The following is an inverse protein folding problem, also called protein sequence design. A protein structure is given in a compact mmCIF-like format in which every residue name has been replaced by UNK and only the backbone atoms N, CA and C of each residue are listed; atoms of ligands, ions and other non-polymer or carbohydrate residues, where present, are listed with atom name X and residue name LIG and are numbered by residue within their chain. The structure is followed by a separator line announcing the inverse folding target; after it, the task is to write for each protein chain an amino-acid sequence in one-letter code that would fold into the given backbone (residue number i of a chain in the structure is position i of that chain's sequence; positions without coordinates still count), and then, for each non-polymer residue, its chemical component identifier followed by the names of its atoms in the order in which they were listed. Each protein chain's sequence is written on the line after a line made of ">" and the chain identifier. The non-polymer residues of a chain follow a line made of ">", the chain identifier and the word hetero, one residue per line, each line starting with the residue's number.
data_IF_165515869774
#
_entry.id   IF_165515869774
#
_cell.length_a   1.000
_cell.length_b   1.000
_cell.length_c   1.000
_cell.angle_alpha   90.00
_cell.angle_beta   90.00
_cell.angle_gamma   90.00
#
_symmetry.space_group_name_H-M   'P 1'
#
loop_
_entity.id
_entity.type
_entity.pdbx_description
1 polymer ?
#
# COMPACT_ATOMS: atom_id res chain seq x y z
N UNK A 1 80.72 -1.59 22.35
CA UNK A 1 79.73 -2.95 21.46
C UNK A 1 77.87 -2.08 21.26
N UNK A 2 77.62 -2.34 20.16
CA UNK A 2 76.54 -1.30 19.47
C UNK A 2 75.64 -3.00 19.11
N UNK A 3 74.86 -2.65 19.86
CA UNK A 3 73.22 -3.29 19.69
C UNK A 3 72.06 -2.57 18.74
N UNK A 4 71.93 -3.43 17.79
CA UNK A 4 70.91 -2.46 16.91
C UNK A 4 69.22 -2.68 17.20
N UNK A 5 69.03 -1.95 16.96
CA UNK A 5 67.04 -1.81 17.40
C UNK A 5 66.69 -2.49 16.37
N UNK A 6 65.67 -3.11 16.36
CA UNK A 6 64.71 -3.63 15.40
C UNK A 6 63.84 -3.43 15.43
N UNK A 7 63.77 -2.31 14.18
CA UNK A 7 62.29 -1.58 14.14
C UNK A 7 61.25 -2.39 13.67
N UNK A 8 60.02 -3.24 14.53
CA UNK A 8 59.19 -3.46 14.08
C UNK A 8 58.12 -2.78 13.52
N UNK A 9 57.94 -2.59 12.15
CA UNK A 9 56.87 -2.39 11.17
C UNK A 9 55.06 -3.06 11.44
N UNK A 10 54.68 -2.67 12.19
CA UNK A 10 53.27 -2.88 12.52
C UNK A 10 52.25 -2.41 11.00
N UNK A 11 52.58 -3.14 9.90
CA UNK A 11 51.25 -2.86 8.98
C UNK A 11 50.03 -2.93 9.25
N UNK A 12 48.95 -1.62 9.61
CA UNK A 12 48.18 -1.77 10.03
C UNK A 12 47.05 -1.46 8.41
N UNK A 13 46.88 -2.84 7.86
CA UNK A 13 45.90 -3.01 7.11
C UNK A 13 44.44 -2.69 7.52
N UNK A 14 44.17 -1.13 6.76
CA UNK A 14 43.01 -0.84 6.88
C UNK A 14 42.62 -1.38 6.40
N UNK A 15 41.16 -2.02 6.11
CA UNK A 15 40.26 -2.48 5.59
C UNK A 15 39.34 -1.26 4.99
N UNK A 16 39.32 -0.95 4.02
CA UNK A 16 38.19 -0.08 3.85
C UNK A 16 36.96 -0.93 2.72
N UNK A 17 35.67 -1.02 3.90
CA UNK A 17 34.71 -1.36 3.76
C UNK A 17 34.14 -0.43 2.30
N UNK A 18 34.27 -1.58 1.37
CA UNK A 18 33.61 -0.63 0.27
C UNK A 18 31.91 -0.34 0.09
N UNK A 19 31.60 1.09 1.21
CA UNK A 19 30.16 1.47 0.86
C UNK A 19 30.30 1.79 -0.40
N UNK A 20 29.15 0.68 -1.23
CA UNK A 20 28.64 0.69 -2.82
C UNK A 20 28.14 1.99 -2.35
N UNK A 21 28.25 3.41 -2.84
CA UNK A 21 27.60 4.71 -3.06
C UNK A 21 26.75 3.93 -3.54
N UNK A 22 25.53 3.92 -3.54
CA UNK A 22 24.97 3.93 -4.47
C UNK A 22 24.38 4.84 -5.56
N UNK A 23 24.77 5.52 -6.37
CA UNK A 23 24.19 6.37 -7.59
C UNK A 23 23.12 7.37 -6.90
N UNK A 24 23.35 8.99 -6.98
CA UNK A 24 21.52 9.38 -6.92
C UNK A 24 20.70 8.90 -7.67
N UNK A 25 19.54 8.78 -6.90
CA UNK A 25 18.20 7.96 -7.78
C UNK A 25 17.83 9.24 -8.15
N UNK A 26 16.82 9.42 -9.42
CA UNK A 26 16.09 10.37 -9.87
C UNK A 26 14.53 10.53 -9.52
N UNK A 27 14.12 11.19 -8.52
CA UNK A 27 12.52 11.26 -7.85
C UNK A 27 11.80 11.38 -8.43
N UNK A 28 11.97 12.02 -9.71
CA UNK A 28 10.68 12.02 -11.14
C UNK A 28 10.31 10.68 -11.45
N UNK A 29 11.71 9.40 -11.96
CA UNK A 29 11.77 8.87 -12.71
C UNK A 29 10.96 7.70 -11.78
N UNK A 30 11.77 7.70 -10.24
CA UNK A 30 10.61 6.87 -9.07
C UNK A 30 9.86 7.15 -9.28
N UNK A 31 8.61 8.33 -9.39
CA UNK A 31 7.57 8.45 -9.03
C UNK A 31 6.80 7.48 -9.82
N UNK A 32 7.25 7.60 -11.31
CA UNK A 32 6.76 6.82 -12.60
C UNK A 32 6.37 5.16 -12.38
N UNK A 33 7.55 5.02 -11.57
CA UNK A 33 7.82 3.70 -11.20
C UNK A 33 7.04 3.09 -9.38
N UNK A 34 6.37 4.44 -8.97
CA UNK A 34 5.98 3.94 -8.08
C UNK A 34 3.94 3.87 -8.29
N UNK A 35 4.23 3.98 -9.17
CA UNK A 35 2.37 3.54 -9.83
C UNK A 35 2.31 2.07 -9.63
N UNK A 36 3.70 0.99 -9.77
CA UNK A 36 3.29 -0.19 -9.24
C UNK A 36 3.10 -0.81 -7.49
N UNK A 37 3.41 -0.17 -7.02
CA UNK A 37 3.37 0.21 -5.61
C UNK A 37 1.84 0.72 -5.06
N UNK A 38 1.48 1.79 -5.65
CA UNK A 38 0.42 2.53 -5.47
C UNK A 38 -1.30 1.80 -5.58
N UNK A 39 -0.99 0.18 -6.19
CA UNK A 39 -1.70 -0.21 -6.32
C UNK A 39 -2.35 -1.44 -5.01
N UNK A 40 -1.12 -1.39 -4.27
CA UNK A 40 -0.99 -2.29 -2.50
C UNK A 40 -1.08 -1.22 -1.66
N UNK A 41 0.01 0.46 -2.26
CA UNK A 41 0.07 1.18 -0.91
C UNK A 41 -0.15 2.21 -1.09
N UNK A 42 -0.85 2.99 -0.33
CA UNK A 42 -0.50 4.71 -0.03
C UNK A 42 0.02 5.49 0.70
N UNK A 43 0.43 6.73 -0.12
CA UNK A 43 1.60 7.28 0.75
C UNK A 43 0.94 7.96 1.91
N UNK A 44 -0.82 8.42 1.64
CA UNK A 44 -1.69 9.16 3.26
C UNK A 44 -1.68 8.59 4.63
N UNK A 45 -1.03 8.99 5.80
CA UNK A 45 -1.22 8.36 6.99
C UNK A 45 -2.54 7.54 7.09
N UNK A 46 -2.62 6.52 7.67
CA UNK A 46 -3.56 5.29 8.11
C UNK A 46 -4.29 4.97 6.99
N UNK A 47 -4.26 5.13 5.63
CA UNK A 47 -5.25 4.56 4.70
C UNK A 47 -4.12 3.16 4.08
N UNK A 48 -4.44 2.45 4.54
CA UNK A 48 -4.29 0.77 4.27
C UNK A 48 -5.01 0.49 3.04
N UNK A 49 -4.24 -0.33 2.04
CA UNK A 49 -4.90 -0.66 1.06
C UNK A 49 -4.65 -2.58 0.98
N UNK A 50 -4.11 -3.28 0.05
CA UNK A 50 -3.84 -4.43 0.22
C UNK A 50 -2.39 -4.42 1.34
N UNK A 51 -1.14 -3.51 1.48
CA UNK A 51 -0.55 -3.35 2.30
C UNK A 51 -0.90 -1.81 3.11
N UNK A 52 0.16 -1.80 3.84
CA UNK A 52 0.19 -0.86 4.45
C UNK A 52 0.04 0.83 4.26
N UNK A 53 0.14 1.57 4.81
CA UNK A 53 0.52 2.94 4.26
C UNK A 53 1.72 2.90 4.29
N UNK A 54 2.51 3.49 3.77
CA UNK A 54 4.34 3.88 3.48
C UNK A 54 4.27 5.21 4.13
N UNK A 55 3.48 6.14 4.66
CA UNK A 55 3.77 7.27 5.14
C UNK A 55 4.43 7.16 6.67
N UNK A 56 5.58 8.20 6.52
CA UNK A 56 6.38 7.74 8.23
C UNK A 56 7.24 6.75 8.08
N UNK A 57 7.33 5.72 7.31
CA UNK A 57 7.66 4.58 7.56
C UNK A 57 9.85 5.09 7.22
N UNK A 58 10.28 5.83 6.63
CA UNK A 58 11.75 5.78 6.71
C UNK A 58 12.18 5.62 7.83
N UNK A 59 13.67 5.10 8.14
CA UNK A 59 13.77 4.99 9.18
C UNK A 59 13.13 3.80 10.07
N UNK A 60 11.74 3.12 9.71
CA UNK A 60 11.47 2.61 10.70
C UNK A 60 11.72 0.79 10.52
N UNK A 61 11.41 0.38 12.22
CA UNK A 61 11.36 -0.97 11.80
C UNK A 61 10.36 -1.48 10.65
N UNK A 62 10.33 -2.90 10.52
CA UNK A 62 9.50 -3.40 9.30
C UNK A 62 8.42 -3.86 10.68
N UNK A 63 7.25 -3.81 9.88
CA UNK A 63 5.98 -4.44 10.61
C UNK A 63 5.62 -3.27 11.88
N UNK A 64 5.64 -1.99 11.78
CA UNK A 64 5.94 -1.45 12.69
C UNK A 64 3.87 -0.52 12.61
N UNK A 65 3.86 -0.51 11.61
CA UNK A 65 2.34 0.31 11.65
C UNK A 65 1.95 -0.58 12.32
N UNK A 66 1.31 -0.07 13.97
CA UNK A 66 0.21 -0.19 14.70
C UNK A 66 -1.27 -1.03 14.64
N UNK A 67 -1.89 -0.25 13.39
CA UNK A 67 -3.13 -0.84 13.05
C UNK A 67 -3.22 -1.59 11.45
N UNK A 68 -2.30 -1.61 11.56
CA UNK A 68 -2.20 -3.36 9.92
C UNK A 68 -1.69 -4.18 11.09
N UNK A 69 -2.73 -5.44 11.34
CA UNK A 69 -2.56 -6.23 11.41
C UNK A 69 -2.04 -7.51 10.34
N UNK A 70 -2.06 -7.01 9.53
CA UNK A 70 -2.06 -8.01 8.35
C UNK A 70 -0.62 -8.60 7.72
N UNK A 71 0.23 -7.98 8.51
CA UNK A 71 1.75 -8.81 8.48
C UNK A 71 1.50 -9.87 8.37
N UNK A 72 2.76 -10.56 7.46
CA UNK A 72 3.14 -12.06 7.36
C UNK A 72 3.64 -12.22 8.67
N UNK A 73 4.15 -13.18 9.37
CA UNK A 73 5.03 -13.78 10.50
C UNK A 73 6.60 -13.49 10.46
N UNK A 74 6.59 -14.22 8.80
CA UNK A 74 7.98 -13.87 8.47
C UNK A 74 8.70 -12.69 8.60
N UNK A 75 7.63 -11.06 8.53
CA UNK A 75 8.37 -9.72 8.25
C UNK A 75 8.12 -9.76 9.47
N UNK A 76 7.37 -10.05 10.38
CA UNK A 76 7.03 -9.70 12.16
C UNK A 76 8.63 -9.89 12.66
N UNK A 77 8.95 -10.84 12.22
CA UNK A 77 10.29 -11.56 13.04
C UNK A 77 11.61 -10.79 12.81
N UNK A 78 11.78 -9.98 11.95
CA UNK A 78 12.83 -9.21 11.26
C UNK A 78 13.17 -8.21 11.79
N UNK A 79 13.33 -8.28 12.96
CA UNK A 79 13.93 -6.92 13.88
C UNK A 79 15.60 -6.96 13.80
N UNK A 80 15.99 -6.88 12.61
CA UNK A 80 17.45 -6.89 12.16
C UNK A 80 17.96 -5.53 11.45
N UNK A 81 16.50 -5.22 10.71
CA UNK A 81 16.67 -3.66 9.78
C UNK A 81 15.86 -2.68 10.28
N UNK A 82 16.15 -1.66 9.60
CA UNK A 82 15.00 -0.65 9.23
C UNK A 82 14.69 -0.19 7.96
N UNK A 83 14.00 0.19 7.71
CA UNK A 83 13.38 0.88 6.36
C UNK A 83 14.47 2.11 5.88
N UNK A 84 15.43 1.51 5.04
CA UNK A 84 16.71 2.98 4.51
C UNK A 84 16.88 2.36 3.08
N UNK A 85 17.87 3.26 3.10
CA UNK A 85 18.39 3.07 1.08
C UNK A 85 18.98 1.56 0.98
N UNK A 86 19.55 1.12 2.09
CA UNK A 86 20.38 -0.07 1.71
C UNK A 86 18.91 -1.41 1.90
N UNK A 87 18.54 -1.36 2.51
CA UNK A 87 17.56 -2.60 3.24
C UNK A 87 16.16 -2.79 2.39
N UNK A 88 15.96 -0.94 1.73
CA UNK A 88 15.31 -0.99 0.18
C UNK A 88 15.27 -1.68 -0.97
N UNK A 89 16.82 -1.12 -1.00
CA UNK A 89 17.73 -1.58 -2.16
C UNK A 89 17.07 -2.99 -2.60
N UNK A 90 17.98 -4.03 -1.11
CA UNK A 90 17.83 -5.45 -1.27
C UNK A 90 16.11 -6.55 -1.27
N UNK A 91 15.50 -4.94 -0.71
CA UNK A 91 14.01 -5.78 -0.54
C UNK A 91 13.46 -5.20 -1.91
N UNK A 92 13.83 -4.04 -2.72
CA UNK A 92 13.12 -4.08 -3.60
C UNK A 92 13.57 -4.90 -4.91
N UNK A 93 14.74 -5.65 -5.51
CA UNK A 93 15.25 -6.09 -5.86
C UNK A 93 14.44 -8.05 -6.15
N UNK A 94 14.26 -8.35 -4.74
CA UNK A 94 13.53 -9.55 -4.60
C UNK A 94 12.75 -9.78 -3.05
N UNK A 95 11.36 -9.27 -3.05
CA UNK A 95 11.18 -9.19 -1.15
C UNK A 95 10.67 -10.74 -0.99
N UNK A 96 10.40 -11.56 -1.82
CA UNK A 96 10.65 -13.18 -1.19
C UNK A 96 11.98 -13.33 -0.63
N UNK A 97 13.26 -13.34 -1.79
CA UNK A 97 14.80 -13.57 -1.48
C UNK A 97 15.07 -13.12 -0.13
N UNK A 98 14.81 -11.71 0.29
CA UNK A 98 14.83 -10.49 1.39
C UNK A 98 14.26 -10.86 2.91
N UNK A 99 13.08 -11.58 2.42
CA UNK A 99 12.49 -11.97 3.81
C UNK A 99 11.48 -12.96 3.28
N UNK A 100 11.71 -14.46 2.91
CA UNK A 100 11.32 -15.80 2.76
C UNK A 100 10.11 -15.55 3.41
N UNK A 101 8.81 -15.99 2.73
CA UNK A 101 7.60 -15.83 3.33
C UNK A 101 6.79 -14.71 3.99
N UNK A 102 7.36 -13.64 3.53
CA UNK A 102 6.32 -12.42 3.01
C UNK A 102 5.09 -12.70 1.83
N UNK A 103 4.08 -12.13 2.59
CA UNK A 103 2.91 -11.85 1.88
C UNK A 103 3.00 -10.34 0.88
N UNK A 104 4.26 -10.12 0.75
CA UNK A 104 4.11 -9.06 -0.72
C UNK A 104 4.48 -10.17 -1.65
N UNK A 105 3.46 -9.86 -2.96
CA UNK A 105 4.00 -11.10 -4.24
C UNK A 105 4.56 -10.19 -5.27
N UNK A 106 5.00 -8.91 -4.72
CA UNK A 106 5.96 -8.26 -5.92
C UNK A 106 7.10 -8.59 -6.14
N UNK A 107 7.50 -9.45 -7.44
CA UNK A 107 8.77 -9.98 -7.89
C UNK A 107 9.46 -9.49 -8.29
N UNK A 108 9.75 -7.32 -7.21
CA UNK A 108 11.09 -7.25 -7.52
C UNK A 108 11.51 -6.43 -8.83
N UNK A 109 11.94 -5.45 -8.87
CA UNK A 109 12.96 -4.35 -10.26
C UNK A 109 13.72 -5.08 -9.86
N UNK A 110 14.31 -5.74 -11.40
CA UNK A 110 15.74 -6.15 -11.42
C UNK A 110 16.80 -4.55 -11.84
N UNK A 111 16.05 -4.11 -12.70
CA UNK A 111 17.12 -3.12 -13.14
C UNK A 111 17.92 -2.54 -11.87
N UNK A 112 18.81 -1.95 -11.64
CA UNK A 112 19.56 -1.37 -10.40
C UNK A 112 19.48 0.70 -10.41
N UNK A 113 19.54 0.79 -11.43
CA UNK A 113 18.72 2.30 -11.90
C UNK A 113 17.48 2.67 -11.45
N UNK A 114 16.66 1.79 -11.89
CA UNK A 114 15.01 1.82 -11.16
C UNK A 114 14.80 1.64 -9.70
N UNK A 115 15.54 0.76 -9.34
CA UNK A 115 15.56 0.75 -8.00
C UNK A 115 16.34 1.64 -6.85
N UNK A 116 17.34 2.70 -7.49
CA UNK A 116 17.53 3.83 -7.53
C UNK A 116 16.72 4.77 -7.42
N UNK A 117 16.13 4.74 -8.83
CA UNK A 117 15.60 6.30 -8.80
C UNK A 117 14.17 5.63 -7.77
N UNK A 118 13.39 4.42 -7.80
CA UNK A 118 12.49 4.34 -6.81
C UNK A 118 12.88 4.47 -5.45
N UNK A 119 14.15 4.08 -5.06
CA UNK A 119 14.44 4.46 -3.55
C UNK A 119 14.50 6.29 -3.11
N UNK A 120 14.77 6.65 -4.09
CA UNK A 120 15.34 8.23 -3.87
C UNK A 120 13.70 9.34 -3.73
N UNK A 121 12.53 8.24 -4.83
CA UNK A 121 11.13 8.57 -4.31
C UNK A 121 10.50 8.44 -3.28
N UNK A 122 11.34 7.12 -2.40
CA UNK A 122 10.55 6.60 -1.62
C UNK A 122 11.26 7.61 -0.53
N UNK A 123 12.22 7.51 -0.52
CA UNK A 123 12.97 8.83 0.57
C UNK A 123 12.11 9.72 1.03
N UNK A 124 11.56 10.71 -0.06
CA UNK A 124 10.68 12.01 0.75
C UNK A 124 9.17 11.44 0.26
N UNK A 125 8.52 10.06 -0.11
CA UNK A 125 7.12 9.87 -0.04
C UNK A 125 7.21 9.30 1.27
N UNK A 126 8.32 8.33 1.73
CA UNK A 126 8.01 7.98 3.38
C UNK A 126 8.50 8.46 4.83
N UNK A 127 8.67 9.73 4.82
CA UNK A 127 8.96 10.75 5.17
C UNK A 127 7.83 11.34 6.24
N UNK A 128 7.74 11.70 7.30
CA UNK A 128 6.52 12.91 8.02
C UNK A 128 6.07 13.17 6.99
N UNK A 129 4.88 13.54 6.64
CA UNK A 129 4.52 14.68 5.69
C UNK A 129 4.66 14.08 4.22
N UNK A 130 5.25 12.63 3.95
CA UNK A 130 5.95 12.66 2.56
C UNK A 130 4.99 13.03 1.47
N UNK A 131 3.75 12.48 1.58
CA UNK A 131 2.55 12.45 0.49
C UNK A 131 2.46 14.07 0.01
N UNK A 132 2.69 14.87 1.26
CA UNK A 132 2.19 16.02 0.74
C UNK A 132 3.58 17.15 -0.04
N UNK A 133 4.72 16.26 0.53
CA UNK A 133 5.90 16.99 -0.21
C UNK A 133 6.28 16.78 -1.34
N UNK A 134 5.92 15.27 -2.06
CA UNK A 134 5.97 15.36 -3.31
C UNK A 134 4.94 15.23 -4.37
N UNK A 135 3.46 15.99 -3.22
CA UNK A 135 2.43 16.12 -4.21
C UNK A 135 2.70 18.03 -4.82
N UNK A 136 3.50 18.29 -3.21
CA UNK A 136 4.05 19.99 -3.88
C UNK A 136 5.10 19.92 -4.86
N UNK A 137 5.80 19.22 -4.76
CA UNK A 137 7.22 18.83 -5.76
C UNK A 137 6.52 18.66 -7.32
N UNK A 138 5.37 18.38 -7.42
CA UNK A 138 5.07 17.62 -8.77
C UNK A 138 5.55 16.56 -9.58
N UNK A 139 5.87 15.52 -8.09
CA UNK A 139 6.05 14.53 -8.81
C UNK A 139 5.07 13.55 -9.11
N UNK A 140 3.49 13.58 -8.59
CA UNK A 140 3.27 12.75 -8.63
C UNK A 140 1.40 13.65 -8.11
N UNK A 141 0.35 13.43 -8.66
CA UNK A 141 -1.02 14.21 -8.37
C UNK A 141 -1.34 13.49 -7.44
N UNK A 142 -2.56 14.41 -6.51
CA UNK A 142 -2.97 14.11 -4.95
C UNK A 142 -3.62 13.34 -4.97
N UNK A 143 -4.22 12.77 -6.02
CA UNK A 143 -5.21 10.93 -6.34
C UNK A 143 -3.98 10.14 -6.20
N UNK A 144 -2.89 10.25 -6.62
CA UNK A 144 -2.08 9.14 -6.63
C UNK A 144 -1.27 8.24 -4.99
N UNK A 145 -1.15 9.87 -4.85
CA UNK A 145 -0.72 9.51 -3.22
C UNK A 145 -1.98 8.53 -2.61
N UNK A 146 -3.03 8.92 -2.63
CA UNK A 146 -3.91 7.55 -1.84
C UNK A 146 -4.06 6.36 -2.73
N UNK A 147 -3.14 5.89 -3.50
CA UNK A 147 -3.17 4.76 -4.28
C UNK A 147 -4.40 4.28 -4.86
N UNK A 148 -4.78 3.26 -5.14
CA UNK A 148 -6.11 2.60 -5.42
C UNK A 148 -7.39 2.65 -4.48
N UNK A 149 -6.97 3.65 -3.17
CA UNK A 149 -8.39 3.89 -2.25
C UNK A 149 -9.43 4.13 -3.59
N UNK A 150 -10.53 4.14 -3.37
CA UNK A 150 -11.69 4.65 -3.37
C UNK A 150 -11.88 6.22 -3.09
N UNK A 151 -12.47 7.30 -3.61
CA UNK A 151 -12.89 8.38 -2.93
C UNK A 151 -13.86 7.95 -1.57
N UNK A 152 -13.58 8.88 -0.87
CA UNK A 152 -13.95 8.71 0.59
C UNK A 152 -15.70 8.36 0.08
N UNK A 153 -15.95 7.61 1.14
CA UNK A 153 -17.22 7.25 0.85
C UNK A 153 -18.45 7.49 1.56
N UNK A 154 -17.98 8.26 2.76
CA UNK A 154 -18.88 9.27 3.36
C UNK A 154 -20.07 10.01 2.31
N UNK A 155 -18.71 10.26 1.39
CA UNK A 155 -19.37 11.72 0.39
C UNK A 155 -19.83 11.12 -0.60
N UNK A 156 -20.35 10.15 -0.66
CA UNK A 156 -21.41 8.90 -2.13
C UNK A 156 -22.35 9.71 -1.93
N UNK A 157 -22.64 9.91 -3.47
CA UNK A 157 -23.70 10.48 -3.93
C UNK A 157 -24.90 9.52 -3.80
N UNK A 158 -26.47 10.27 -4.09
CA UNK A 158 -27.65 9.56 -3.95
C UNK A 158 -27.51 8.15 -4.88
N UNK A 159 -26.45 8.43 -5.62
CA UNK A 159 -27.31 7.13 -7.30
C UNK A 159 -26.15 6.08 -6.53
N UNK A 160 -25.10 5.98 -5.69
CA UNK A 160 -23.99 5.30 -4.92
C UNK A 160 -24.63 5.01 -3.44
N UNK A 161 -25.57 5.94 -2.83
CA UNK A 161 -26.11 5.36 -1.68
C UNK A 161 -26.99 4.31 -1.50
N UNK A 162 -26.80 3.06 -1.09
CA UNK A 162 -27.68 1.83 -0.71
C UNK A 162 -28.89 2.08 0.25
N UNK A 163 -30.14 1.71 -0.29
CA UNK A 163 -31.38 1.99 0.47
C UNK A 163 -32.38 0.66 0.49
N UNK A 164 -31.96 0.01 0.01
CA UNK A 164 -32.33 -1.90 0.01
C UNK A 164 -31.18 -2.81 -0.96
N UNK A 165 -31.48 -3.53 -0.14
CA UNK A 165 -30.98 -4.69 -1.22
C UNK A 165 -32.06 -6.23 -0.91
N UNK A 166 -32.49 -6.52 -1.79
CA UNK A 166 -33.07 -7.89 -2.36
C UNK A 166 -32.61 -8.82 -2.91
N UNK A 167 -32.35 -10.25 -2.63
CA UNK A 167 -31.98 -11.17 -3.11
C UNK A 167 -33.01 -12.24 -3.76
N UNK A 168 -33.46 -12.75 -5.11
CA UNK A 168 -34.43 -14.00 -5.52
C UNK A 168 -33.45 -14.27 -6.69
N UNK A 169 -33.48 -15.77 -6.81
CA UNK A 169 -33.31 -16.37 -7.84
C UNK A 169 -31.64 -16.03 -8.35
N UNK A 170 -30.89 -16.13 -7.28
CA UNK A 170 -29.14 -16.01 -8.11
C UNK A 170 -28.93 -14.93 -8.47
N UNK A 171 -30.21 -13.41 -8.44
CA UNK A 171 -29.81 -12.10 -8.54
C UNK A 171 -29.79 -11.36 -7.34
N UNK A 172 -29.48 -10.11 -7.30
CA UNK A 172 -29.00 -9.13 -6.00
C UNK A 172 -29.45 -7.93 -7.17
N UNK A 173 -30.94 -7.33 -6.46
CA UNK A 173 -31.01 -6.03 -6.57
C UNK A 173 -30.91 -4.95 -5.41
N UNK A 174 -30.32 -4.34 -6.06
CA UNK A 174 -29.77 -3.17 -4.77
C UNK A 174 -30.51 -1.79 -5.41
N UNK A 175 -31.35 -1.36 -4.67
CA UNK A 175 -32.11 0.05 -4.70
C UNK A 175 -31.20 0.91 -4.31
N UNK A 176 -30.75 2.10 -4.74
CA UNK A 176 -30.29 3.58 -4.79
C UNK A 176 -31.09 4.60 -4.36
N UNK A 177 -30.67 5.64 -3.33
CA UNK A 177 -31.32 6.70 -3.13
C UNK A 177 -31.80 7.69 -4.33
N UNK A 178 -30.93 7.71 -5.05
CA UNK A 178 -31.78 7.81 -6.79
C UNK A 178 -32.94 7.67 -6.86
N UNK A 179 -33.62 6.38 -6.16
CA UNK A 179 -34.76 6.10 -6.57
C UNK A 179 -34.60 4.74 -7.77
N UNK A 180 -33.33 4.53 -8.47
CA UNK A 180 -33.13 3.29 -9.20
C UNK A 180 -32.77 1.56 -8.34
N UNK A 181 -33.04 1.12 -9.14
CA UNK A 181 -33.27 -0.27 -8.60
C UNK A 181 -32.09 -1.05 -9.89
N UNK A 182 -30.57 -1.57 -9.49
CA UNK A 182 -29.70 -2.31 -10.07
C UNK A 182 -29.94 -3.67 -10.39
N UNK A 183 -30.11 -4.77 -10.93
CA UNK A 183 -29.60 -6.15 -10.99
C UNK A 183 -28.73 -6.73 -11.11
N UNK A 184 -28.21 -7.08 -9.96
CA UNK A 184 -26.23 -8.28 -9.96
C UNK A 184 -26.98 -9.63 -10.25
N UNK A 185 -25.87 -10.64 -10.57
CA UNK A 185 -26.09 -11.62 -11.13
C UNK A 185 -24.59 -12.13 -9.56
N UNK A 186 -25.31 -13.14 -8.87
CA UNK A 186 -25.16 -13.68 -7.50
C UNK A 186 -23.46 -13.55 -7.55
N UNK A 187 -22.79 -13.80 -8.90
CA UNK A 187 -21.25 -13.59 -8.26
C UNK A 187 -20.25 -12.97 -9.19
N UNK A 188 -21.41 -11.38 -9.27
CA UNK A 188 -20.85 -10.20 -9.38
C UNK A 188 -21.08 -9.22 -8.65
N UNK A 189 -21.56 -9.60 -7.66
CA UNK A 189 -21.71 -8.63 -6.68
C UNK A 189 -20.87 -9.00 -5.30
N UNK A 190 -19.86 -7.93 -5.20
CA UNK A 190 -19.13 -8.27 -4.11
C UNK A 190 -19.59 -7.60 -2.99
N UNK A 191 -19.71 -8.22 -1.57
CA UNK A 191 -19.79 -7.61 -0.24
C UNK A 191 -18.45 -6.87 0.23
N UNK A 192 -18.11 -5.85 0.64
CA UNK A 192 -16.59 -5.85 1.04
C UNK A 192 -17.48 -4.78 2.57
N UNK A 193 -16.61 -4.72 3.50
CA UNK A 193 -16.67 -3.92 4.38
C UNK A 193 -15.20 -3.24 4.77
N UNK A 194 -15.88 -1.18 5.20
CA UNK A 194 -14.88 -0.43 5.05
C UNK A 194 -15.71 -0.27 6.09
N UNK A 195 -14.86 -0.24 7.67
CA UNK A 195 -15.39 0.71 8.55
C UNK A 195 -14.04 1.62 9.09
N UNK A 196 -13.17 1.68 8.14
CA UNK A 196 -12.20 2.89 8.57
C UNK A 196 -13.11 4.10 8.34
N UNK A 197 -11.70 5.82 8.09
CA UNK A 197 -12.83 6.56 8.62
C UNK A 197 -13.50 7.31 7.89
N UNK A 198 -12.85 6.61 6.08
CA UNK A 198 -13.40 7.11 5.09
C UNK A 198 -14.40 6.56 4.68
N UNK A 199 -14.60 5.05 5.56
CA UNK A 199 -15.96 4.05 5.06
C UNK A 199 -17.32 4.80 5.10
N UNK A 200 -18.16 4.07 4.28
CA UNK A 200 -19.57 4.66 4.30
C UNK A 200 -19.84 4.89 5.91
N UNK A 201 -20.90 6.00 6.34
CA UNK A 201 -21.49 6.16 7.21
C UNK A 201 -23.22 5.92 7.12
N UNK A 202 -23.24 4.80 7.66
CA UNK A 202 -24.71 3.97 8.33
C UNK A 202 -25.62 3.52 7.05
N UNK A 203 -25.41 4.08 5.66
CA UNK A 203 -25.99 3.19 4.61
C UNK A 203 -24.71 2.70 3.96
N UNK A 204 -24.76 1.38 3.23
CA UNK A 204 -23.93 1.11 2.63
C UNK A 204 -23.77 1.91 1.22
N UNK A 205 -22.90 1.34 0.41
CA UNK A 205 -22.06 2.44 -0.77
C UNK A 205 -22.17 1.41 -2.14
N UNK A 206 -23.05 1.50 -2.99
CA UNK A 206 -22.45 0.54 -4.11
C UNK A 206 -21.61 1.47 -4.77
N UNK A 207 -20.36 0.53 -5.09
CA UNK A 207 -19.31 1.34 -5.95
C UNK A 207 -19.78 -0.10 -7.42
N UNK A 208 -19.19 1.14 -8.20
CA UNK A 208 -19.65 0.24 -9.78
C UNK A 208 -18.32 -0.71 -9.78
N UNK A 209 -17.91 -1.68 -10.69
CA UNK A 209 -16.74 -2.58 -11.14
C UNK A 209 -17.21 -3.16 -12.21
N UNK A 210 -15.83 -3.19 -12.92
CA UNK A 210 -15.57 -3.60 -14.27
C UNK A 210 -15.93 -2.58 -14.62
N UNK A 211 -15.67 -2.67 -16.52
CA UNK A 211 -15.83 -1.73 -17.53
C UNK A 211 -17.17 -1.23 -17.63
N UNK A 212 -18.24 -2.09 -17.92
CA UNK A 212 -19.66 -2.10 -18.36
C UNK A 212 -20.56 -2.35 -17.13
N UNK A 213 -20.53 -1.68 -15.75
CA UNK A 213 -20.86 -1.82 -14.74
C UNK A 213 -21.50 -3.43 -14.42
N UNK A 214 -21.88 -4.03 -15.04
CA UNK A 214 -21.96 -5.82 -14.73
C UNK A 214 -21.56 -6.26 -13.51
N UNK A 215 -20.65 -5.28 -13.02
CA UNK A 215 -20.24 -5.99 -11.52
C UNK A 215 -20.36 -4.73 -10.13
N UNK A 216 -20.65 -5.17 -9.14
CA UNK A 216 -20.70 -3.83 -8.24
C UNK A 216 -19.68 -4.47 -6.96
N UNK A 217 -19.36 -3.77 -6.06
CA UNK A 217 -19.57 -3.93 -4.21
C UNK A 217 -20.10 -3.01 -3.78
N UNK A 218 -20.93 -3.64 -2.91
CA UNK A 218 -21.61 -3.03 -1.48
C UNK A 218 -20.60 -3.20 -0.45
N UNK A 219 -20.60 -1.84 -0.53
CA UNK A 219 -19.34 -1.36 0.39
C UNK A 219 -20.43 -1.16 2.35
N UNK A 220 -19.86 -2.14 3.13
CA UNK A 220 -20.83 -1.81 4.81
C UNK A 220 -20.04 -1.01 5.46
N UNK A 221 -20.55 -0.44 6.40
CA UNK A 221 -19.41 -0.20 7.65
C UNK A 221 -19.16 -1.02 8.70
N UNK A 222 -20.03 -2.11 8.75
CA UNK A 222 -19.92 -2.84 9.87
C UNK A 222 -20.19 -4.16 9.47
N UNK A 223 -19.57 -5.32 9.69
CA UNK A 223 -19.78 -6.25 9.59
C UNK A 223 -21.09 -7.38 9.52
N UNK A 224 -21.99 -6.78 11.04
CA UNK A 224 -22.86 -7.31 10.78
C UNK A 224 -23.75 -6.54 10.20
N UNK A 225 -23.65 -6.00 9.29
CA UNK A 225 -24.90 -4.73 8.62
C UNK A 225 -25.63 -5.81 7.56
N UNK A 226 -24.16 -6.94 6.89
CA UNK A 226 -24.10 -7.43 5.95
C UNK A 226 -25.95 -8.66 5.99
N UNK A 227 -26.24 -9.09 6.67
CA UNK A 227 -27.10 -9.97 7.01
C UNK A 227 -28.01 -9.20 7.11
N UNK A 228 -27.85 -8.51 7.88
CA UNK A 228 -29.34 -7.65 8.18
C UNK A 228 -30.37 -6.81 7.25
N UNK A 229 -29.23 -6.03 5.87
CA UNK A 229 -29.52 -5.30 5.12
C UNK A 229 -30.02 -5.91 4.00
N UNK A 230 -29.76 -7.70 3.72
CA UNK A 230 -29.99 -8.52 2.61
C UNK A 230 -31.56 -9.10 2.97
N UNK A 231 -32.79 -8.88 2.09
CA UNK A 231 -34.36 -9.37 2.11
C UNK A 231 -33.99 -10.28 1.10
N UNK A 232 -34.82 -11.53 1.71
CA UNK A 232 -34.88 -12.85 0.76
C UNK A 232 -36.15 -12.62 0.05
N UNK A 233 -36.37 -12.04 -1.09
CA UNK A 233 -37.88 -11.36 -2.03
C UNK A 233 -37.87 -11.64 -3.01
N UNK A 234 -38.84 -12.18 -3.51
CA UNK A 234 -39.30 -11.88 -4.84
C UNK A 234 -40.35 -11.02 -4.74
#
# INVERSE_FOLDING_TARGET
>A
MKAPYALTIIAVLTSAALERAHADGNPQRGAMIYGACAACHSLEPNLHLTGPSLAGLWGKKPASVADFARYSNALKTRQDFVWEEASLYAWLADPKAFVPGTYMTFRGIQDDKQRNDLIAFLKLAMAPNGAKSVVAQGLIPAEEARGQAPEPLENAGPEARVTAVRHCHGTFFVSTADGKERPFWELNLRLKVDSGPTGPKGKPVLLPAGMQGDRGSLVFSDPAEIGRSIEEKC
#
